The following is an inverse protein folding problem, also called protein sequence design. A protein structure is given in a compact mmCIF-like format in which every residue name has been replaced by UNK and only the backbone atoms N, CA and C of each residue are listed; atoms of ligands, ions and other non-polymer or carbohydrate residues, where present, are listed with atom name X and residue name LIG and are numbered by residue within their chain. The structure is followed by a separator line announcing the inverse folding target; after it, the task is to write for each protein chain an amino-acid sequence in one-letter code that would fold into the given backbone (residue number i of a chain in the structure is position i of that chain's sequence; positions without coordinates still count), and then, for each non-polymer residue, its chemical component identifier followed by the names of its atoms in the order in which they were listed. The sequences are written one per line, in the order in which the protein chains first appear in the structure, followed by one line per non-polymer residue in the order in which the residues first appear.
data_IF_362408692054
#
_entry.id   IF_362408692054
#
_cell.length_a   1.000
_cell.length_b   1.000
_cell.length_c   1.000
_cell.angle_alpha   90.00
_cell.angle_beta   90.00
_cell.angle_gamma   90.00
#
_symmetry.space_group_name_H-M   'P 1'
#
loop_
_entity.id
_entity.type
_entity.pdbx_description
1 polymer ?
#
# COMPACT_ATOMS: atom_id res chain seq x y z
N UNK A 1 -7.13 -12.32 -22.14
CA UNK A 1 -6.40 -13.19 -21.29
C UNK A 1 -5.24 -12.32 -21.53
N UNK A 2 -4.82 -10.92 -20.27
CA UNK A 2 -3.48 -10.49 -20.38
C UNK A 2 -3.11 -11.07 -19.05
N UNK A 3 -2.68 -12.52 -19.70
CA UNK A 3 -2.35 -13.27 -18.27
C UNK A 3 -0.79 -12.66 -17.91
N UNK A 4 -0.10 -12.09 -18.29
CA UNK A 4 0.91 -11.35 -17.70
C UNK A 4 1.20 -10.33 -17.97
N UNK A 5 1.67 -8.73 -17.16
CA UNK A 5 2.09 -7.93 -16.92
C UNK A 5 3.45 -8.10 -16.36
N UNK A 6 4.56 -7.02 -17.04
CA UNK A 6 5.83 -6.95 -16.11
C UNK A 6 6.26 -5.28 -16.38
N UNK A 7 6.04 -4.85 -14.68
CA UNK A 7 6.64 -3.42 -14.21
C UNK A 7 6.98 -3.10 -13.14
N UNK A 8 7.05 -2.01 -12.61
CA UNK A 8 7.70 -2.02 -11.66
C UNK A 8 6.52 -1.09 -10.89
N UNK A 9 6.85 -1.35 -9.83
CA UNK A 9 5.68 -0.63 -8.37
C UNK A 9 6.76 0.12 -7.14
N UNK A 10 5.82 1.18 -6.72
CA UNK A 10 6.73 1.98 -5.92
C UNK A 10 5.74 2.50 -5.03
N UNK A 11 6.15 2.57 -3.78
CA UNK A 11 5.21 3.39 -2.43
C UNK A 11 6.11 3.74 -1.50
N UNK A 12 5.70 5.09 -1.16
CA UNK A 12 6.75 6.55 -0.14
C UNK A 12 5.16 6.21 0.75
N UNK A 13 5.53 6.61 2.00
CA UNK A 13 4.59 6.08 3.57
C UNK A 13 5.32 7.22 4.16
N UNK A 14 5.02 8.18 4.96
CA UNK A 14 4.98 8.50 5.93
C UNK A 14 4.00 8.59 6.98
N UNK A 15 4.60 8.40 8.40
CA UNK A 15 3.66 7.58 9.09
C UNK A 15 4.14 8.36 10.76
N UNK A 16 3.45 9.18 11.10
CA UNK A 16 3.10 9.74 12.76
C UNK A 16 2.45 8.65 13.00
N UNK A 17 3.83 7.91 13.81
CA UNK A 17 2.79 7.00 14.90
C UNK A 17 3.22 7.16 16.29
N UNK A 18 2.26 6.88 17.23
CA UNK A 18 2.24 7.07 18.95
C UNK A 18 2.30 5.39 19.25
N UNK A 19 3.22 5.42 19.94
CA UNK A 19 3.69 4.13 20.75
C UNK A 19 3.59 4.46 22.40
N UNK A 20 3.04 3.07 23.30
CA UNK A 20 3.49 3.78 24.48
C UNK A 20 4.73 3.32 24.91
N UNK A 21 5.67 3.15 24.20
CA UNK A 21 7.34 2.91 24.64
C UNK A 21 7.99 2.69 23.26
N UNK A 22 9.27 3.08 23.36
CA UNK A 22 10.31 2.89 22.43
C UNK A 22 11.49 2.28 22.67
N UNK A 23 11.56 1.25 23.98
CA UNK A 23 12.48 0.73 24.49
C UNK A 23 12.76 -0.80 23.65
N UNK A 24 11.94 -1.56 23.10
CA UNK A 24 12.10 -2.55 22.15
C UNK A 24 12.43 -1.94 20.72
N UNK A 25 12.18 -0.68 20.42
CA UNK A 25 12.45 0.51 19.32
C UNK A 25 11.23 -0.46 18.19
N UNK A 26 11.86 -1.20 16.77
CA UNK A 26 10.79 -1.51 15.83
C UNK A 26 9.43 -2.64 16.69
N UNK A 27 10.15 -3.82 17.39
CA UNK A 27 9.25 -4.64 17.61
C UNK A 27 8.08 -3.88 18.97
N UNK A 28 8.40 -2.81 19.30
CA UNK A 28 7.48 -2.20 20.67
C UNK A 28 6.10 -2.30 20.14
N UNK A 29 5.03 -2.38 20.65
CA UNK A 29 3.14 -2.80 20.57
C UNK A 29 3.10 -2.36 21.61
N UNK A 30 1.85 -1.82 22.14
CA UNK A 30 0.69 -1.40 20.54
C UNK A 30 1.06 0.17 20.41
N UNK A 31 0.74 0.33 18.81
CA UNK A 31 1.26 1.72 18.00
C UNK A 31 -0.14 1.95 17.77
N UNK A 32 -0.33 3.36 17.19
CA UNK A 32 -1.53 3.60 16.59
C UNK A 32 -0.81 4.98 15.72
N UNK A 33 -1.01 4.39 14.33
CA UNK A 33 0.04 4.99 13.33
C UNK A 33 -1.21 6.18 12.02
N UNK A 34 -1.05 7.19 11.85
CA UNK A 34 -2.15 8.05 10.60
C UNK A 34 -0.99 7.61 9.90
N UNK A 35 -1.25 7.50 8.69
CA UNK A 35 -0.36 7.43 7.32
C UNK A 35 -0.95 7.85 5.84
N UNK A 36 0.38 8.59 5.34
CA UNK A 36 -0.03 9.27 4.19
C UNK A 36 0.97 8.33 3.25
N UNK A 37 0.34 7.96 1.95
CA UNK A 37 1.18 6.99 1.18
C UNK A 37 0.84 7.88 -0.15
N UNK A 38 2.29 7.79 -1.25
CA UNK A 38 2.35 7.98 -2.81
C UNK A 38 2.11 6.50 -3.16
N UNK A 39 1.40 5.87 -3.68
CA UNK A 39 1.68 4.35 -4.82
C UNK A 39 1.52 5.45 -6.09
N UNK A 40 2.80 4.26 -6.91
CA UNK A 40 2.63 4.34 -8.37
C UNK A 40 3.63 3.50 -8.86
N UNK A 41 2.99 3.02 -10.10
CA UNK A 41 3.48 2.02 -10.97
C UNK A 41 3.90 2.27 -12.39
N UNK A 42 4.68 1.09 -13.17
CA UNK A 42 4.60 1.26 -14.79
C UNK A 42 3.36 0.91 -15.63
N UNK A 43 3.34 1.64 -16.54
CA UNK A 43 2.35 1.86 -17.45
C UNK A 43 1.96 0.64 -17.64
N UNK A 44 2.67 0.01 -18.25
CA UNK A 44 2.58 -1.48 -19.03
C UNK A 44 1.73 -2.35 -17.34
N UNK A 45 1.37 -2.10 -16.40
CA UNK A 45 1.02 -2.52 -15.63
C UNK A 45 -1.23 -2.08 -15.66
N UNK A 46 -1.41 -0.74 -16.45
CA UNK A 46 -2.60 -0.05 -16.24
C UNK A 46 -3.61 -1.18 -16.88
N UNK A 47 -3.62 -1.88 -17.37
CA UNK A 47 -4.25 -3.30 -17.95
C UNK A 47 -3.82 -4.34 -16.98
N UNK A 48 -3.60 -4.35 -16.38
CA UNK A 48 -3.44 -5.50 -15.29
C UNK A 48 -5.00 -5.85 -14.50
N UNK A 49 -5.37 -6.80 -14.44
CA UNK A 49 -6.69 -6.99 -13.41
C UNK A 49 -6.30 -8.22 -12.78
N UNK A 50 -6.46 -8.95 -11.82
CA UNK A 50 -6.86 -9.90 -10.91
C UNK A 50 -7.84 -10.53 -11.00
N UNK A 51 -8.76 -10.17 -11.56
CA UNK A 51 -10.22 -10.71 -11.93
C UNK A 51 -9.75 -11.01 -13.75
N UNK A 52 -10.53 -12.09 -14.09
CA UNK A 52 -10.52 -12.64 -16.02
C UNK A 52 -11.92 -12.01 -15.90
N UNK A 53 -13.04 -11.86 -15.50
CA UNK A 53 -14.28 -11.41 -16.04
C UNK A 53 -13.94 -10.57 -16.88
N UNK A 54 -14.89 -10.56 -17.61
CA UNK A 54 -15.64 -9.54 -19.13
C UNK A 54 -15.56 -7.96 -17.96
N UNK A 55 -14.82 -7.03 -18.38
CA UNK A 55 -15.17 -5.79 -17.42
C UNK A 55 -14.73 -5.50 -16.30
N UNK A 56 -13.83 -6.60 -15.89
CA UNK A 56 -13.06 -5.79 -14.80
C UNK A 56 -12.51 -5.07 -14.74
N UNK A 57 -12.29 -4.63 -13.37
CA UNK A 57 -11.38 -3.18 -12.94
C UNK A 57 -9.84 -3.47 -13.39
N UNK A 58 -9.38 -2.62 -13.83
CA UNK A 58 -7.76 -2.72 -14.11
C UNK A 58 -7.40 -2.11 -13.14
N UNK A 59 -5.47 -1.93 -12.68
CA UNK A 59 -5.05 -1.05 -12.05
C UNK A 59 -5.12 0.43 -12.10
N UNK A 60 -5.60 0.83 -14.00
CA UNK A 60 -6.06 2.26 -14.32
C UNK A 60 -4.45 2.96 -14.29
N UNK A 61 -4.31 3.99 -14.62
CA UNK A 61 -2.83 4.59 -14.51
C UNK A 61 -3.14 5.16 -13.00
N UNK A 62 -1.18 5.25 -12.90
CA UNK A 62 -0.89 5.11 -11.50
C UNK A 62 -0.68 6.37 -10.67
N UNK A 63 -0.23 6.79 -9.56
CA UNK A 63 -0.26 8.32 -9.53
C UNK A 63 -0.94 8.45 -7.94
N UNK A 64 -1.38 7.47 -6.94
CA UNK A 64 -2.45 7.61 -5.60
C UNK A 64 -2.17 8.10 -4.78
N UNK A 65 -2.63 8.67 -4.02
CA UNK A 65 -2.35 9.40 -2.77
C UNK A 65 -3.29 8.44 -1.65
N UNK A 66 -3.13 7.86 -0.64
CA UNK A 66 -4.00 7.38 0.26
C UNK A 66 -3.59 7.57 1.55
N UNK A 67 -4.72 7.75 2.52
CA UNK A 67 -4.40 8.05 3.81
C UNK A 67 -5.51 7.12 4.50
N UNK A 68 -5.21 6.80 5.76
CA UNK A 68 -5.50 5.98 6.38
C UNK A 68 -4.89 6.49 8.30
N UNK A 69 -5.52 5.88 8.97
CA UNK A 69 -5.21 6.08 10.55
C UNK A 69 -5.17 4.27 10.76
N UNK A 70 -4.37 3.69 11.22
CA UNK A 70 -4.46 2.21 11.75
C UNK A 70 -3.44 2.21 13.10
N UNK A 71 -4.37 0.86 14.01
CA UNK A 71 -3.75 0.41 15.04
C UNK A 71 -3.23 -0.93 14.91
N UNK A 72 -1.75 -1.32 15.47
CA UNK A 72 -1.38 -2.63 15.13
C UNK A 72 -0.97 -2.89 16.49
N UNK A 73 -0.92 -4.49 17.31
CA UNK A 73 -0.56 -5.10 18.53
C UNK A 73 -0.27 -6.48 18.41
N UNK A 74 0.51 -6.84 19.24
CA UNK A 74 0.64 -8.53 19.42
C UNK A 74 1.15 -8.31 21.50
N UNK A 75 0.80 -9.70 21.30
CA UNK A 75 1.37 -10.27 22.96
C UNK A 75 1.86 -11.47 23.20
#
# INVERSE_FOLDING_TARGET
AIDKASGSFYKATIAPTLKMSTAAGFFDRPELRFAVSYVDWSEDLNGYSISQDTGAATMGDGGEVLFALQMETWF
#
